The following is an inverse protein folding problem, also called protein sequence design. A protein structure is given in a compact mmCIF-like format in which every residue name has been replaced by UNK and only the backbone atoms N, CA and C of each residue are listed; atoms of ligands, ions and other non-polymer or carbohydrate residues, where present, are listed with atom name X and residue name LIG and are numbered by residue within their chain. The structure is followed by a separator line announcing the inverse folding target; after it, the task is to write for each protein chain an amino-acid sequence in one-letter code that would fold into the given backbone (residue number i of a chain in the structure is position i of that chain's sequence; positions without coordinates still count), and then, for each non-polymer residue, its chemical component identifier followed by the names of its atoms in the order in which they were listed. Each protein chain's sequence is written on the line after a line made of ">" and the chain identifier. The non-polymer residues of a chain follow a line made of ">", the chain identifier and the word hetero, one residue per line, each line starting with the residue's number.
data_IF_471357017419
#
_entry.id   IF_471357017419
#
_cell.length_a   1.000
_cell.length_b   1.000
_cell.length_c   1.000
_cell.angle_alpha   90.00
_cell.angle_beta   90.00
_cell.angle_gamma   90.00
#
_symmetry.space_group_name_H-M   'P 1'
#
loop_
_entity.id
_entity.type
_entity.pdbx_description
1 polymer ?
#
# COMPACT_ATOMS: atom_id res chain seq x y z
N UNK A 1 5.62 7.90 -24.26
CA UNK A 1 5.76 7.24 -23.08
C UNK A 1 4.88 6.09 -23.58
N UNK A 2 4.89 5.12 -24.16
CA UNK A 2 4.26 3.80 -24.13
C UNK A 2 4.58 3.04 -22.57
N UNK A 3 3.74 2.74 -21.91
CA UNK A 3 4.02 1.64 -20.84
C UNK A 3 4.55 0.23 -21.59
N UNK A 4 5.57 -0.18 -21.36
CA UNK A 4 6.27 -1.67 -21.57
C UNK A 4 6.37 -2.23 -20.38
N UNK A 5 5.61 -3.24 -20.20
CA UNK A 5 5.70 -4.61 -19.41
C UNK A 5 6.57 -6.10 -19.48
N UNK A 6 7.01 -5.74 -21.25
CA UNK A 6 8.16 -6.60 -20.71
C UNK A 6 9.43 -6.23 -20.39
N UNK A 7 10.03 -5.13 -19.80
CA UNK A 7 10.78 -4.48 -19.01
C UNK A 7 10.57 -5.00 -17.67
N UNK A 8 9.51 -5.13 -17.28
CA UNK A 8 9.49 -5.19 -15.64
C UNK A 8 9.60 -6.66 -15.23
N UNK A 9 10.63 -6.41 -14.09
CA UNK A 9 10.87 -7.88 -13.53
C UNK A 9 9.41 -8.63 -12.83
N UNK A 10 8.44 -9.09 -13.54
CA UNK A 10 7.11 -9.67 -12.68
C UNK A 10 7.59 -10.68 -11.60
N UNK A 11 8.28 -11.53 -11.73
CA UNK A 11 8.71 -11.95 -10.74
C UNK A 11 9.12 -10.89 -9.21
N UNK A 12 9.31 -10.14 -9.49
CA UNK A 12 9.68 -8.76 -8.28
C UNK A 12 8.53 -8.48 -7.91
N UNK A 13 7.46 -7.93 -8.92
CA UNK A 13 6.44 -7.58 -8.85
C UNK A 13 5.30 -8.59 -7.99
N UNK A 14 5.41 -10.10 -7.96
CA UNK A 14 4.77 -10.38 -7.51
C UNK A 14 4.96 -10.65 -6.50
N UNK A 15 6.50 -10.73 -5.63
CA UNK A 15 7.37 -10.79 -4.37
C UNK A 15 6.63 -9.30 -3.28
N UNK A 16 6.75 -7.65 -4.31
CA UNK A 16 6.17 -7.01 -3.64
C UNK A 16 4.92 -7.25 -3.38
N UNK A 17 3.96 -7.99 -3.96
CA UNK A 17 2.34 -7.99 -3.82
C UNK A 17 2.31 -8.73 -2.52
N UNK A 18 3.17 -9.99 -2.40
CA UNK A 18 2.89 -10.84 -1.35
C UNK A 18 3.45 -10.18 -0.11
N UNK A 19 4.42 -9.37 -0.16
CA UNK A 19 5.03 -8.26 0.82
C UNK A 19 3.85 -7.61 1.34
N UNK A 20 3.35 -6.59 0.59
CA UNK A 20 2.06 -6.04 1.21
C UNK A 20 1.00 -6.58 1.68
N UNK A 21 0.77 -7.71 0.89
CA UNK A 21 -0.18 -8.64 1.91
C UNK A 21 0.01 -8.60 3.19
N UNK A 22 1.49 -9.35 3.33
CA UNK A 22 2.40 -9.63 4.88
C UNK A 22 2.14 -8.51 5.84
N UNK A 23 2.41 -7.54 5.15
CA UNK A 23 2.26 -6.05 5.87
C UNK A 23 0.79 -5.97 6.02
N UNK A 24 0.10 -5.83 5.59
CA UNK A 24 -1.24 -5.56 5.73
C UNK A 24 -1.48 -6.55 6.74
N UNK A 25 -1.68 -8.10 6.37
CA UNK A 25 -1.92 -9.07 7.81
C UNK A 25 -1.65 -8.45 9.48
N UNK A 26 -0.30 -7.99 9.32
CA UNK A 26 0.62 -7.37 10.35
C UNK A 26 0.03 -6.31 11.25
N UNK A 27 -0.47 -5.47 9.66
CA UNK A 27 -0.95 -4.08 10.38
C UNK A 27 -1.96 -3.59 11.23
N UNK A 28 -2.98 -5.07 10.40
CA UNK A 28 -4.05 -4.76 11.24
C UNK A 28 -4.46 -5.96 11.87
N UNK A 29 -3.54 -7.17 12.50
CA UNK A 29 -3.63 -7.39 13.44
C UNK A 29 -3.61 -6.98 14.77
N UNK A 30 -4.08 -8.13 15.62
CA UNK A 30 -4.15 -7.72 17.22
C UNK A 30 -2.55 -7.04 17.65
N UNK A 31 -1.96 -7.29 17.04
CA UNK A 31 -0.15 -7.18 17.32
C UNK A 31 0.07 -5.74 17.00
N UNK A 32 -0.55 -5.46 16.05
CA UNK A 32 -0.39 -3.88 15.73
C UNK A 32 -1.44 -3.14 16.12
N UNK A 33 -2.13 -2.63 14.93
CA UNK A 33 -3.31 -1.68 14.72
C UNK A 33 -4.54 -1.62 14.78
N UNK A 34 -4.72 -3.16 14.23
CA UNK A 34 -5.93 -3.68 14.26
C UNK A 34 -7.41 -3.39 15.64
N UNK A 35 -6.34 -3.85 16.39
CA UNK A 35 -7.56 -3.22 18.27
C UNK A 35 -7.87 -2.14 17.85
N UNK A 36 -7.48 -1.60 17.34
CA UNK A 36 -7.12 0.86 17.83
C UNK A 36 -8.66 1.03 16.39
N UNK A 37 -7.52 0.44 15.16
CA UNK A 37 -8.65 0.91 13.87
C UNK A 37 -10.08 -0.12 14.22
N UNK A 38 -10.20 -1.20 14.52
CA UNK A 38 -11.73 -1.94 14.66
C UNK A 38 -12.34 -0.60 16.07
N UNK A 39 -11.94 0.09 16.71
CA UNK A 39 -12.36 0.58 17.77
C UNK A 39 -12.64 1.69 17.15
N UNK A 40 -12.25 2.32 15.92
CA UNK A 40 -12.34 4.03 15.69
C UNK A 40 -13.09 3.66 14.60
N UNK A 41 -13.62 2.43 13.98
CA UNK A 41 -14.54 2.46 12.84
C UNK A 41 -15.85 1.86 13.74
N UNK A 42 -15.93 1.49 14.88
CA UNK A 42 -17.35 0.86 15.85
C UNK A 42 -17.17 -0.09 15.20
N UNK A 43 -15.96 -1.06 14.91
CA UNK A 43 -16.92 -2.57 14.44
C UNK A 43 -16.07 -3.41 15.53
N UNK A 44 -17.03 -4.78 15.84
CA UNK A 44 -16.53 -5.86 16.85
C UNK A 44 -15.71 -6.86 16.04
N UNK A 45 -15.18 -7.65 16.57
CA UNK A 45 -14.73 -9.17 15.92
C UNK A 45 -15.89 -9.92 14.81
N UNK A 46 -17.18 -9.88 15.65
CA UNK A 46 -18.03 -10.39 15.49
C UNK A 46 -18.63 -10.02 14.02
N UNK A 47 -18.55 -8.78 13.85
CA UNK A 47 -18.87 -8.10 12.52
C UNK A 47 -17.91 -7.93 11.40
N UNK A 48 -17.26 -8.70 12.00
CA UNK A 48 -15.60 -9.12 10.54
C UNK A 48 -15.93 -10.51 10.22
N UNK A 49 -17.23 -10.84 9.32
CA UNK A 49 -17.27 -11.87 8.29
C UNK A 49 -16.05 -12.00 7.46
N UNK A 50 -15.67 -12.99 7.65
CA UNK A 50 -14.43 -13.62 6.81
C UNK A 50 -15.04 -13.86 4.97
N UNK A 51 -15.48 -12.98 3.94
CA UNK A 51 -16.04 -13.34 2.97
C UNK A 51 -14.64 -13.33 1.84
N UNK A 52 -15.07 -14.52 0.69
CA UNK A 52 -13.60 -14.73 -0.01
C UNK A 52 -13.78 -13.79 -0.98
N UNK A 53 -14.88 -12.93 -1.37
CA UNK A 53 -14.99 -11.76 -2.44
C UNK A 53 -14.27 -10.64 -2.17
N UNK A 54 -14.05 -9.90 -0.60
CA UNK A 54 -12.81 -8.93 -0.45
C UNK A 54 -11.56 -9.49 -0.90
N UNK A 55 -11.64 -10.73 -0.15
CA UNK A 55 -9.98 -11.05 -0.24
C UNK A 55 -9.07 -11.27 -1.56
N UNK A 56 -10.28 -11.96 -2.71
CA UNK A 56 -9.74 -11.95 -3.96
C UNK A 56 -9.49 -10.40 -4.72
N UNK A 57 -10.71 -9.25 -3.99
CA UNK A 57 -10.03 -7.89 -4.31
C UNK A 57 -9.12 -7.25 -4.03
N UNK A 58 -8.74 -7.92 -2.66
CA UNK A 58 -7.46 -7.09 -1.86
C UNK A 58 -6.28 -7.52 -2.25
N UNK A 59 -6.33 -9.33 -2.97
CA UNK A 59 -5.14 -9.45 -3.62
C UNK A 59 -4.93 -9.02 -5.09
N UNK A 60 -5.79 -8.84 -6.13
CA UNK A 60 -6.13 -7.91 -7.31
C UNK A 60 -5.68 -7.11 -7.16
N UNK A 61 -6.50 -5.74 -6.58
CA UNK A 61 -5.67 -4.45 -6.01
C UNK A 61 -4.04 -4.67 -5.45
N UNK A 62 -3.74 -5.77 -4.65
CA UNK A 62 -2.04 -5.62 -4.50
C UNK A 62 -1.57 -5.67 -5.45
N UNK A 63 -1.75 -6.59 -6.21
CA UNK A 63 -0.85 -6.92 -7.39
C UNK A 63 -0.71 -5.27 -8.81
N UNK A 64 -1.99 -4.81 -8.79
CA UNK A 64 -2.18 -3.52 -9.50
C UNK A 64 -1.50 -2.71 -8.45
N UNK A 65 -1.27 -2.61 -7.57
CA UNK A 65 -0.79 -1.64 -6.56
C UNK A 65 0.99 -1.31 -6.80
N UNK A 66 1.82 -2.85 -6.78
CA UNK A 66 3.34 -3.33 -7.24
C UNK A 66 3.39 -2.71 -7.93
N UNK A 67 2.10 -3.68 -9.12
CA UNK A 67 2.62 -2.92 -10.77
C UNK A 67 2.69 -1.78 -11.01
N UNK A 68 1.66 -0.65 -10.17
CA UNK A 68 1.90 0.66 -10.51
C UNK A 68 3.09 1.32 -10.05
N UNK A 69 3.39 0.85 -8.85
CA UNK A 69 4.93 1.48 -8.33
C UNK A 69 5.89 1.05 -9.10
N UNK A 70 6.07 -0.41 -10.05
CA UNK A 70 7.26 -1.03 -10.42
C UNK A 70 6.96 0.11 -11.94
N UNK A 71 6.12 0.66 -12.42
CA UNK A 71 5.74 0.87 -13.43
C UNK A 71 6.40 3.16 -13.56
N UNK A 72 6.27 2.96 -12.05
CA UNK A 72 6.72 4.79 -11.26
C UNK A 72 8.11 4.32 -11.44
N UNK A 73 8.76 3.64 -11.09
CA UNK A 73 10.09 3.37 -10.81
C UNK A 73 10.47 3.13 -12.37
N UNK A 74 9.91 2.84 -13.19
CA UNK A 74 10.70 2.64 -14.42
C UNK A 74 10.71 3.74 -15.38
N UNK A 75 9.53 4.33 -14.78
CA UNK A 75 9.04 5.74 -15.67
C UNK A 75 9.96 6.95 -15.46
N UNK A 76 10.55 7.12 -14.02
CA UNK A 76 11.67 7.87 -13.59
C UNK A 76 12.82 7.69 -13.63
N UNK A 77 13.37 6.37 -14.29
CA UNK A 77 14.66 5.93 -14.19
C UNK A 77 15.40 5.83 -12.91
N UNK A 78 14.66 5.23 -12.30
CA UNK A 78 15.00 5.04 -10.28
C UNK A 78 16.33 4.07 -10.55
N UNK A 79 17.14 4.36 -10.31
CA UNK A 79 18.01 3.15 -10.37
C UNK A 79 18.95 3.16 -8.82
N UNK A 80 18.95 3.70 -8.10
CA UNK A 80 19.16 4.03 -6.73
C UNK A 80 18.21 3.65 -5.96
N UNK A 81 18.46 2.98 -4.59
CA UNK A 81 17.51 2.46 -3.31
C UNK A 81 16.96 4.24 -2.73
N UNK A 82 17.32 5.06 -2.86
CA UNK A 82 17.49 6.62 -2.93
C UNK A 82 16.21 7.11 -3.43
N UNK A 83 16.72 6.63 -4.92
CA UNK A 83 15.21 6.99 -6.30
C UNK A 83 14.50 6.43 -6.07
N UNK A 84 14.30 5.19 -5.27
CA UNK A 84 13.43 4.35 -5.16
C UNK A 84 12.21 4.79 -4.14
N UNK A 85 12.93 5.39 -2.91
CA UNK A 85 12.52 5.80 -1.64
C UNK A 85 11.58 7.09 -2.25
N UNK A 86 12.24 7.85 -2.31
CA UNK A 86 11.95 9.30 -3.14
C UNK A 86 10.22 8.89 -4.01
N UNK A 87 10.46 8.51 -5.16
CA UNK A 87 9.50 8.18 -5.86
C UNK A 87 8.10 7.59 -4.74
N UNK A 88 8.76 6.46 -4.03
CA UNK A 88 7.53 6.13 -3.10
C UNK A 88 7.06 6.76 -2.41
N UNK A 89 7.40 7.59 -1.31
CA UNK A 89 7.30 8.83 -0.90
C UNK A 89 6.70 9.91 -1.56
N UNK A 90 6.77 10.46 -2.82
CA UNK A 90 5.89 11.25 -3.41
C UNK A 90 4.34 10.54 -3.74
N UNK A 91 4.10 9.49 -4.10
CA UNK A 91 3.48 8.99 -4.03
C UNK A 91 2.08 8.36 -3.26
N UNK A 92 3.24 8.24 -1.93
CA UNK A 92 2.54 8.23 -0.46
C UNK A 92 1.81 9.24 0.06
N UNK A 93 2.50 10.51 0.07
CA UNK A 93 2.20 11.92 0.13
C UNK A 93 1.13 12.47 -0.30
N UNK A 94 1.01 11.93 -1.75
CA UNK A 94 -0.39 11.73 -3.20
C UNK A 94 -1.73 11.11 -2.15
N UNK A 95 -1.49 10.09 -1.69
CA UNK A 95 -2.45 9.29 -1.28
C UNK A 95 -2.90 9.94 -0.09
N UNK A 96 -1.68 10.27 1.11
CA UNK A 96 -2.29 10.94 2.24
C UNK A 96 -2.71 12.28 1.58
N UNK A 97 -2.71 13.15 1.03
CA UNK A 97 -3.34 14.27 0.52
C UNK A 97 -4.54 13.98 0.30
N UNK A 98 -4.97 13.27 -1.13
CA UNK A 98 -5.93 12.90 -0.88
C UNK A 98 -6.87 12.40 -0.10
N UNK A 99 -6.56 11.24 0.65
CA UNK A 99 -7.03 11.27 1.71
C UNK A 99 -7.34 11.83 2.68
N UNK A 100 -6.65 12.75 3.19
CA UNK A 100 -7.27 13.73 4.35
C UNK A 100 -7.92 14.67 3.67
N UNK A 101 -8.12 14.95 2.68
CA UNK A 101 -8.99 16.08 1.88
C UNK A 101 -10.36 15.19 2.54
N UNK A 102 -11.24 14.12 2.07
CA UNK A 102 -11.81 13.56 2.14
C UNK A 102 -12.09 13.47 4.14
N UNK A 103 -11.36 13.22 4.93
CA UNK A 103 -11.31 12.97 6.11
C UNK A 103 -11.54 14.16 6.79
N UNK A 104 -10.90 15.44 5.70
CA UNK A 104 -11.51 16.94 6.46
C UNK A 104 -12.90 17.15 6.68
N UNK A 105 -13.59 16.62 4.83
CA UNK A 105 -14.75 16.63 5.02
C UNK A 105 -16.10 15.79 5.65
N UNK A 106 -15.25 14.47 5.48
CA UNK A 106 -15.94 13.86 6.64
C UNK A 106 -16.24 13.89 7.68
N UNK A 107 -15.75 14.78 8.63
CA UNK A 107 -15.29 14.68 9.48
C UNK A 107 -14.57 13.57 10.74
N UNK A 108 -13.51 12.63 9.47
CA UNK A 108 -13.50 11.62 10.25
C UNK A 108 -12.36 12.05 11.44
N UNK A 109 -11.74 11.22 12.29
CA UNK A 109 -10.67 11.04 13.70
C UNK A 109 -9.22 10.80 12.74
N UNK A 110 -8.51 11.97 12.72
CA UNK A 110 -7.04 11.78 12.08
C UNK A 110 -6.10 10.76 12.99
N UNK A 111 -6.71 10.04 13.84
CA UNK A 111 -5.88 8.95 14.00
C UNK A 111 -6.43 7.76 13.29
N UNK A 112 -7.25 7.47 12.71
CA UNK A 112 -7.83 6.63 11.49
C UNK A 112 -7.60 6.92 10.43
N UNK A 113 -6.74 8.17 10.26
CA UNK A 113 -6.23 8.70 9.29
C UNK A 113 -5.04 8.25 8.79
N UNK A 114 -4.12 8.11 10.38
CA UNK A 114 -2.73 7.59 10.27
C UNK A 114 -2.74 6.47 10.08
N UNK A 115 -3.48 5.70 10.63
CA UNK A 115 -3.95 4.11 10.42
C UNK A 115 -3.84 3.70 9.31
N UNK A 116 -5.01 4.42 8.46
CA UNK A 116 -5.12 3.95 6.72
C UNK A 116 -4.15 4.20 5.86
N UNK A 117 -3.70 5.88 6.21
CA UNK A 117 -2.38 6.21 4.98
C UNK A 117 -0.91 5.68 5.49
N UNK A 118 -0.89 5.26 7.33
CA UNK A 118 0.14 4.88 7.44
C UNK A 118 0.49 3.65 6.70
N UNK A 119 -0.41 2.82 6.43
CA UNK A 119 0.11 1.40 5.63
C UNK A 119 0.59 1.74 4.77
N UNK A 120 -0.12 2.87 3.74
CA UNK A 120 0.19 2.87 2.65
C UNK A 120 1.58 3.16 2.37
N UNK A 121 2.39 4.40 3.01
CA UNK A 121 3.06 4.88 3.13
C UNK A 121 4.47 3.87 3.35
N UNK A 122 4.11 2.56 4.54
CA UNK A 122 4.83 1.64 4.70
C UNK A 122 5.14 0.75 3.44
N UNK A 123 4.21 -0.01 2.87
CA UNK A 123 3.82 -0.91 1.78
C UNK A 123 4.32 0.19 0.80
N UNK A 124 4.64 1.09 0.85
CA UNK A 124 5.28 1.52 -0.54
C UNK A 124 6.98 1.67 -0.42
N UNK A 125 7.14 2.27 0.90
CA UNK A 125 8.69 2.46 0.90
C UNK A 125 9.09 0.90 0.97
N UNK A 126 8.73 -0.06 1.61
CA UNK A 126 9.51 -1.65 1.46
C UNK A 126 9.39 -2.15 -0.36
N UNK A 127 8.44 -1.83 -0.87
CA UNK A 127 8.07 -2.54 -2.04
C UNK A 127 8.82 -1.50 -2.71
N UNK A 128 9.23 -0.08 -3.11
CA UNK A 128 9.76 0.45 -3.67
C UNK A 128 11.37 -0.23 -3.33
N UNK A 129 12.03 -0.34 -2.36
CA UNK A 129 13.15 -0.81 -2.36
C UNK A 129 13.80 -2.18 -2.66
N UNK A 130 12.65 -3.27 -2.65
CA UNK A 130 12.28 -4.67 -3.41
C UNK A 130 12.55 -4.48 -4.91
N UNK A 131 11.49 -3.68 -5.36
CA UNK A 131 11.56 -3.29 -6.83
C UNK A 131 12.86 -2.74 -7.45
N UNK A 132 13.13 -1.87 -6.28
CA UNK A 132 15.03 -1.04 -7.29
C UNK A 132 15.88 -1.83 -7.26
N UNK A 133 15.91 -2.98 -6.48
CA UNK A 133 17.00 -3.68 -5.78
C UNK A 133 16.73 -4.72 -6.71
N UNK A 134 15.70 -5.05 -7.71
CA UNK A 134 15.56 -5.95 -8.63
C UNK A 134 14.42 -5.81 -9.95
N UNK A 135 15.02 -4.74 -10.55
CA UNK A 135 14.49 -4.66 -11.57
C UNK A 135 15.83 -4.47 -12.80
#
# INVERSE_FOLDING_TARGET
>A
MSFDFSTLNLWAVLVATVIGMVVGSLWYSPVLFGNVWMNLIQKKKEDMVSSTGPMIGAVVVSIVNSLTLALFLHATNAQTVADGLLVAALLALVVTMATLINYLFEGRGMKLLAIQVGYHVVVFLVNSVLLTLWS
#
